data_IF_761004515657
#
_entry.id   IF_761004515657
#
_cell.length_a   1.000
_cell.length_b   1.000
_cell.length_c   1.000
_cell.angle_alpha   90.00
_cell.angle_beta   90.00
_cell.angle_gamma   90.00
#
_symmetry.space_group_name_H-M   'P 1'
#
loop_
_entity.id
_entity.type
_entity.pdbx_description
1 polymer ?
#
# COMPACT_ATOMS: atom_id res chain seq x y z
N UNK A 1 -38.07 -38.50 27.22
CA UNK A 1 -37.12 -37.10 26.48
C UNK A 1 -36.84 -37.14 25.03
N UNK A 2 -36.96 -36.60 23.86
CA UNK A 2 -36.37 -35.99 22.55
C UNK A 2 -34.47 -35.40 23.27
N UNK A 3 -33.80 -36.05 23.32
CA UNK A 3 -32.62 -35.00 23.51
C UNK A 3 -32.04 -35.02 21.83
N UNK A 4 -32.51 -33.25 21.42
CA UNK A 4 -31.95 -32.91 20.39
C UNK A 4 -30.70 -32.87 20.29
N UNK A 5 -30.35 -33.83 18.93
CA UNK A 5 -28.91 -34.03 18.33
C UNK A 5 -28.43 -32.78 17.78
N UNK A 6 -29.30 -31.95 17.57
CA UNK A 6 -28.91 -30.57 16.99
C UNK A 6 -28.12 -29.63 18.13
N UNK A 7 -28.11 -29.75 19.06
CA UNK A 7 -27.47 -29.30 20.47
C UNK A 7 -25.87 -30.02 20.32
N UNK A 8 -25.75 -31.15 20.39
CA UNK A 8 -24.77 -31.77 20.62
C UNK A 8 -23.80 -31.82 19.06
N UNK A 9 -24.29 -31.67 17.90
CA UNK A 9 -23.44 -31.19 16.56
C UNK A 9 -23.13 -29.86 16.30
N UNK A 10 -23.53 -28.75 16.98
CA UNK A 10 -22.97 -27.78 17.37
C UNK A 10 -21.98 -27.28 18.16
N UNK A 11 -22.05 -28.29 19.55
CA UNK A 11 -21.14 -28.38 20.45
C UNK A 11 -19.63 -29.40 19.87
N UNK A 12 -19.96 -30.17 18.86
CA UNK A 12 -18.52 -30.67 18.22
C UNK A 12 -17.81 -29.98 17.01
N UNK A 13 -18.90 -29.17 16.72
CA UNK A 13 -18.20 -28.14 15.38
C UNK A 13 -17.28 -27.25 16.27
N UNK A 14 -17.90 -26.88 17.74
CA UNK A 14 -16.99 -25.47 18.37
C UNK A 14 -15.75 -26.24 18.37
N UNK A 15 -15.60 -27.16 18.84
CA UNK A 15 -14.40 -28.34 19.33
C UNK A 15 -13.22 -28.77 17.80
N UNK A 16 -13.83 -28.13 17.05
CA UNK A 16 -13.21 -28.15 15.64
C UNK A 16 -12.60 -27.13 15.08
N UNK A 17 -12.44 -25.73 16.25
CA UNK A 17 -11.58 -24.10 15.40
C UNK A 17 -10.58 -24.68 16.35
N UNK A 18 -9.82 -25.39 15.49
CA UNK A 18 -8.19 -25.82 15.45
C UNK A 18 -7.79 -24.17 15.30
N UNK A 19 -7.10 -23.06 16.43
CA UNK A 19 -6.82 -22.37 16.52
C UNK A 19 -5.52 -22.25 16.07
N UNK A 20 -5.20 -22.18 14.62
CA UNK A 20 -3.85 -22.18 14.15
C UNK A 20 -3.47 -20.39 14.61
N UNK A 21 -1.61 -21.13 14.95
CA UNK A 21 -1.31 -19.99 15.48
C UNK A 21 -0.48 -19.41 13.89
N UNK A 22 -1.07 -18.30 13.03
CA UNK A 22 -0.24 -17.82 11.99
C UNK A 22 1.00 -16.56 12.77
N UNK A 23 2.28 -16.67 11.66
CA UNK A 23 3.06 -16.09 12.37
C UNK A 23 3.43 -15.19 11.05
N UNK A 24 3.87 -13.79 11.32
CA UNK A 24 4.39 -13.08 9.74
C UNK A 24 5.35 -12.49 10.44
N UNK A 25 6.65 -12.22 9.62
CA UNK A 25 7.85 -11.42 9.67
C UNK A 25 7.95 -10.42 8.52
N UNK A 26 8.48 -9.27 9.03
CA UNK A 26 8.26 -8.09 8.16
C UNK A 26 9.88 -7.14 7.95
N UNK A 27 10.46 -7.59 7.27
CA UNK A 27 11.73 -7.04 7.27
C UNK A 27 11.58 -5.75 6.55
N UNK A 28 12.16 -4.43 6.66
CA UNK A 28 12.40 -3.22 6.21
C UNK A 28 13.96 -2.31 6.40
N UNK A 29 14.15 -2.90 5.10
CA UNK A 29 15.40 -1.30 4.78
C UNK A 29 15.64 -0.49 4.24
N UNK A 30 15.85 0.90 4.56
CA UNK A 30 15.39 2.14 3.79
C UNK A 30 16.68 2.89 3.98
N UNK A 31 17.15 3.63 3.12
CA UNK A 31 18.22 3.87 2.94
C UNK A 31 18.11 6.13 2.27
N UNK A 32 18.39 6.39 2.75
CA UNK A 32 18.10 8.05 2.45
C UNK A 32 19.32 8.90 2.29
N UNK A 33 19.06 9.36 1.11
CA UNK A 33 20.54 9.98 0.21
C UNK A 33 19.78 11.61 0.25
N UNK A 34 20.60 12.60 1.34
CA UNK A 34 20.26 13.32 1.15
C UNK A 34 21.66 14.68 0.07
N UNK A 35 21.37 14.61 -1.04
CA UNK A 35 22.42 15.33 -2.15
C UNK A 35 22.10 16.60 -1.68
N UNK A 36 22.85 17.49 -1.78
CA UNK A 36 23.05 18.93 -1.91
C UNK A 36 21.73 19.55 -2.02
N UNK A 37 20.23 19.84 -1.37
CA UNK A 37 19.63 20.84 -1.60
C UNK A 37 19.40 21.13 -3.15
N UNK A 38 18.18 21.01 -4.03
CA UNK A 38 17.18 20.62 -3.29
C UNK A 38 16.51 19.31 -3.29
N UNK A 39 17.08 18.30 -3.44
CA UNK A 39 16.78 16.49 -3.96
C UNK A 39 17.19 15.77 -2.56
N UNK A 40 16.07 14.68 -2.42
CA UNK A 40 15.95 13.87 -1.73
C UNK A 40 15.74 12.61 -2.18
N UNK A 41 16.89 11.52 -2.05
CA UNK A 41 16.82 10.54 -2.61
C UNK A 41 15.93 9.06 -1.41
N UNK A 42 15.16 8.28 -1.67
CA UNK A 42 14.92 7.24 -0.59
C UNK A 42 14.63 6.29 -1.36
N UNK A 43 15.51 5.25 -0.94
CA UNK A 43 15.44 3.63 -1.50
C UNK A 43 14.80 2.45 -0.33
N UNK A 44 13.65 2.04 -0.65
CA UNK A 44 13.30 1.11 0.35
C UNK A 44 13.45 -0.35 -0.63
N UNK A 45 13.69 -1.55 0.29
CA UNK A 45 13.70 -2.66 0.05
C UNK A 45 12.74 -3.53 1.41
N UNK A 46 11.48 -3.53 1.02
CA UNK A 46 9.95 -4.64 1.98
C UNK A 46 10.29 -5.94 1.99
N UNK A 47 10.22 -6.69 2.67
CA UNK A 47 10.60 -8.19 2.84
C UNK A 47 9.21 -8.68 3.74
N UNK A 48 8.29 -9.52 3.43
CA UNK A 48 7.58 -10.39 4.38
C UNK A 48 7.58 -11.59 3.99
N UNK A 49 7.70 -12.22 5.21
CA UNK A 49 7.55 -14.18 5.47
C UNK A 49 6.35 -14.35 6.32
N UNK A 50 5.22 -14.72 5.84
CA UNK A 50 3.82 -15.23 6.24
C UNK A 50 3.91 -16.57 6.25
N UNK A 51 4.15 -17.63 8.04
CA UNK A 51 3.72 -18.65 7.81
C UNK A 51 2.60 -19.35 8.52
N UNK A 52 1.83 -19.86 7.82
CA UNK A 52 0.64 -20.50 7.73
C UNK A 52 1.09 -22.05 7.88
N UNK A 53 0.29 -22.59 9.84
CA UNK A 53 0.54 -24.05 9.74
C UNK A 53 0.09 -24.65 8.81
N UNK A 54 -0.91 -24.41 7.81
CA UNK A 54 -1.67 -25.31 7.18
C UNK A 54 -1.30 -25.00 5.51
N UNK A 55 -1.22 -24.05 5.04
CA UNK A 55 -0.59 -23.64 3.83
C UNK A 55 1.23 -23.35 3.96
N UNK A 56 1.85 -23.48 2.45
CA UNK A 56 3.74 -22.86 2.63
C UNK A 56 3.59 -21.63 3.20
N UNK A 57 4.59 -21.15 3.18
CA UNK A 57 5.60 -20.44 3.50
C UNK A 57 5.49 -19.55 2.76
N UNK A 58 4.81 -18.39 2.35
CA UNK A 58 4.32 -17.27 1.76
C UNK A 58 5.12 -15.69 1.96
N UNK A 59 5.81 -15.30 0.56
CA UNK A 59 6.74 -14.37 0.60
C UNK A 59 6.46 -13.38 0.32
N UNK A 60 5.99 -12.07 0.29
CA UNK A 60 6.20 -11.00 -0.83
C UNK A 60 7.53 -10.06 -0.30
N UNK A 61 8.12 -9.14 -1.45
CA UNK A 61 8.38 -8.48 -1.81
C UNK A 61 8.33 -7.34 -2.24
N UNK A 62 9.18 -6.00 -1.80
CA UNK A 62 8.43 -4.58 -2.81
C UNK A 62 10.26 -3.87 -2.72
N UNK A 63 10.39 -3.34 -3.70
CA UNK A 63 11.57 -2.70 -3.75
C UNK A 63 10.62 -1.04 -4.22
N UNK A 64 11.35 -0.09 -4.00
CA UNK A 64 10.28 1.17 -4.08
C UNK A 64 11.65 2.17 -3.70
N UNK A 65 11.36 3.18 -5.06
CA UNK A 65 12.52 4.26 -5.07
C UNK A 65 11.50 5.48 -4.65
N UNK A 66 11.98 6.81 -3.88
CA UNK A 66 11.01 8.10 -3.66
C UNK A 66 12.05 9.00 -4.39
N UNK A 67 11.87 10.03 -5.19
CA UNK A 67 12.64 11.72 -4.99
C UNK A 67 11.50 12.61 -5.01
N UNK A 68 11.90 13.04 -3.97
CA UNK A 68 11.42 14.24 -3.76
C UNK A 68 12.16 15.80 -4.11
N UNK A 69 11.70 16.90 -4.66
CA UNK A 69 12.30 18.19 -5.06
C UNK A 69 11.25 19.16 -4.61
N UNK A 70 12.27 20.13 -3.70
CA UNK A 70 11.33 20.93 -2.61
C UNK A 70 12.73 22.16 -2.60
N UNK A 71 12.68 23.36 -3.90
CA UNK A 71 13.61 24.17 -4.28
C UNK A 71 13.28 25.25 -3.25
N UNK A 72 14.44 25.72 -2.55
CA UNK A 72 14.36 27.10 -1.98
C UNK A 72 13.36 28.43 -2.52
N UNK A 73 13.57 28.40 -3.34
CA UNK A 73 13.10 29.47 -4.28
C UNK A 73 12.05 29.82 -4.79
N UNK A 74 11.49 28.66 -4.88
CA UNK A 74 9.62 28.70 -5.39
C UNK A 74 9.25 27.89 -4.04
N UNK A 75 7.85 28.13 -4.25
CA UNK A 75 6.77 27.75 -3.31
C UNK A 75 6.17 26.21 -3.87
N UNK A 76 7.13 25.55 -4.38
CA UNK A 76 6.59 24.08 -5.02
C UNK A 76 7.24 22.81 -4.23
N UNK A 77 6.64 21.80 -4.45
CA UNK A 77 7.62 20.22 -4.12
C UNK A 77 6.60 19.77 -4.74
N UNK A 78 7.67 18.77 -5.40
CA UNK A 78 7.28 17.66 -6.38
C UNK A 78 7.61 16.60 -5.97
N UNK A 79 7.27 15.34 -5.21
CA UNK A 79 7.79 13.88 -5.13
C UNK A 79 7.14 13.27 -5.58
N UNK A 80 8.03 12.09 -6.68
CA UNK A 80 8.14 10.60 -7.43
C UNK A 80 8.11 9.88 -6.74
N UNK A 81 7.11 8.48 -7.10
CA UNK A 81 7.72 7.61 -6.09
C UNK A 81 7.14 6.42 -7.17
N UNK A 82 8.35 5.15 -7.31
CA UNK A 82 8.04 4.01 -8.33
C UNK A 82 7.80 3.04 -7.34
N UNK A 83 7.73 2.12 -7.51
CA UNK A 83 7.69 0.69 -6.53
C UNK A 83 7.74 -0.80 -7.46
N UNK A 84 8.02 -1.40 -7.33
CA UNK A 84 7.66 -2.71 -7.91
C UNK A 84 7.75 -3.93 -6.69
N UNK A 85 6.64 -4.99 -6.68
CA UNK A 85 6.23 -5.37 -6.02
C UNK A 85 5.45 -7.14 -6.21
N UNK A 86 6.10 -8.30 -5.49
CA UNK A 86 5.65 -9.70 -5.98
C UNK A 86 5.03 -10.01 -4.82
N UNK A 87 4.22 -10.69 -4.56
CA UNK A 87 3.45 -11.62 -3.66
C UNK A 87 2.96 -12.51 -4.07
N UNK A 88 3.09 -13.94 -3.30
CA UNK A 88 2.87 -15.07 -3.67
C UNK A 88 1.59 -15.71 -3.31
N UNK A 89 0.96 -14.51 -2.40
CA UNK A 89 -0.37 -14.65 -1.67
C UNK A 89 -0.88 -13.14 -0.88
N UNK A 90 -2.63 -12.97 -0.71
CA UNK A 90 -2.44 -11.74 -0.11
C UNK A 90 -2.18 -11.66 1.08
N UNK A 91 -2.27 -12.73 2.25
CA UNK A 91 -1.43 -12.98 3.04
C UNK A 91 0.30 -12.26 3.59
N UNK A 92 0.92 -12.72 2.44
CA UNK A 92 2.09 -11.81 2.56
C UNK A 92 1.91 -10.54 1.73
N UNK A 93 1.05 -9.72 1.92
CA UNK A 93 0.59 -8.18 1.09
C UNK A 93 1.72 -7.72 1.26
N UNK A 94 2.44 -6.38 0.66
CA UNK A 94 3.11 -5.65 1.17
C UNK A 94 2.57 -3.97 1.18
N UNK A 95 3.24 -3.09 1.84
CA UNK A 95 2.51 -1.89 2.17
C UNK A 95 3.62 -0.41 1.28
N UNK A 96 3.11 -0.02 0.29
CA UNK A 96 3.59 1.27 0.33
C UNK A 96 3.46 2.29 0.97
N UNK A 97 4.69 3.23 1.35
CA UNK A 97 4.96 4.35 1.99
C UNK A 97 5.45 5.49 1.35
N UNK A 98 4.02 5.86 0.02
CA UNK A 98 4.58 6.81 -0.80
C UNK A 98 4.12 8.01 -0.34
N UNK A 99 4.21 9.08 -0.36
CA UNK A 99 4.04 10.53 0.10
C UNK A 99 2.34 10.85 -0.66
N UNK A 100 1.60 11.12 0.51
CA UNK A 100 0.09 11.93 0.08
C UNK A 100 0.09 13.06 0.56
N UNK A 101 -1.07 13.78 -0.50
CA UNK A 101 -1.38 14.94 -0.25
C UNK A 101 -1.90 15.12 1.25
N UNK A 102 -2.37 16.44 2.15
CA UNK A 102 -2.99 16.61 3.19
C UNK A 102 -4.22 15.72 3.39
N UNK A 103 -4.84 15.59 4.65
CA UNK A 103 -5.86 14.36 4.69
C UNK A 103 -6.10 13.73 4.12
N UNK A 104 -5.52 13.17 3.27
CA UNK A 104 -5.53 11.60 2.48
C UNK A 104 -4.63 10.50 3.18
N UNK A 105 -5.19 9.88 4.25
CA UNK A 105 -4.56 8.67 5.03
C UNK A 105 -5.06 7.65 4.10
N UNK A 106 -4.26 7.22 3.41
CA UNK A 106 -3.86 6.33 2.31
C UNK A 106 -2.73 5.48 2.13
N UNK A 107 -2.74 4.44 3.07
CA UNK A 107 -1.42 3.70 2.69
C UNK A 107 -2.16 2.16 1.93
N UNK A 108 -1.74 2.45 0.73
CA UNK A 108 -1.57 1.27 -0.38
C UNK A 108 -1.17 0.10 -0.01
N UNK A 109 -2.08 -1.28 -0.28
CA UNK A 109 -0.91 -2.65 0.24
C UNK A 109 -1.64 -3.19 -1.32
N UNK A 110 -0.47 -3.81 -1.62
CA UNK A 110 -0.04 -4.51 -3.08
C UNK A 110 -0.20 -5.99 -1.91
N UNK A 111 -0.49 -6.90 -3.29
CA UNK A 111 -0.66 -8.33 -3.42
C UNK A 111 -0.67 -8.68 -5.12
N UNK A 112 0.07 -10.07 -5.42
CA UNK A 112 0.63 -10.53 -6.79
C UNK A 112 1.56 -9.77 -6.69
N UNK A 113 2.07 -9.33 -8.49
CA UNK A 113 2.70 -8.94 -9.12
C UNK A 113 2.05 -7.85 -9.94
N UNK A 114 3.26 -6.67 -9.90
CA UNK A 114 2.77 -5.31 -10.32
C UNK A 114 4.15 -4.22 -10.28
N UNK A 115 3.82 -2.92 -10.64
CA UNK A 115 4.32 -1.71 -10.60
C UNK A 115 3.78 -0.93 -10.07
N UNK A 116 3.85 0.14 -9.22
CA UNK A 116 3.25 1.35 -8.35
C UNK A 116 3.78 2.54 -9.05
N UNK A 117 3.43 3.27 -9.27
CA UNK A 117 4.14 4.92 -9.62
C UNK A 117 2.93 5.67 -9.32
N UNK A 118 3.75 6.81 -8.38
CA UNK A 118 2.63 8.05 -7.79
C UNK A 118 3.74 9.06 -7.74
N UNK A 119 2.75 10.40 -8.01
CA UNK A 119 3.60 11.59 -7.97
C UNK A 119 2.28 12.51 -7.71
N UNK A 120 3.17 13.29 -6.84
CA UNK A 120 2.83 13.94 -5.88
C UNK A 120 3.31 15.26 -6.02
N UNK A 121 1.89 16.58 -6.26
CA UNK A 121 2.31 18.09 -6.04
C UNK A 121 2.05 19.01 -5.65
N UNK A 122 2.73 19.66 -4.67
CA UNK A 122 2.15 21.04 -3.97
C UNK A 122 2.67 22.53 -4.28
N UNK A 123 1.59 23.43 -4.57
CA UNK A 123 1.89 24.59 -4.85
C UNK A 123 1.37 25.75 -3.93
N UNK A 124 2.31 26.19 -2.60
CA UNK A 124 1.88 27.17 -2.14
C UNK A 124 1.73 28.30 -2.75
N UNK A 125 0.57 28.71 -3.21
CA UNK A 125 0.19 30.20 -4.21
C UNK A 125 0.32 31.35 -3.51
N UNK A 126 -0.26 31.02 -2.29
CA UNK A 126 -0.23 32.64 -1.21
C UNK A 126 0.27 32.03 0.13
N UNK A 127 0.59 32.97 0.96
CA UNK A 127 1.04 32.28 2.86
C UNK A 127 -0.50 31.85 2.77
N UNK A 128 -1.63 31.98 2.30
CA UNK A 128 -2.87 31.77 2.94
C UNK A 128 -3.68 30.38 1.58
N UNK A 129 -2.91 30.38 0.67
CA UNK A 129 -4.02 29.46 -0.42
C UNK A 129 -2.95 28.46 -1.02
N UNK A 130 -2.85 27.31 -0.57
CA UNK A 130 -2.17 25.99 -1.05
C UNK A 130 -3.04 25.31 -2.37
N UNK A 131 -2.20 24.58 -3.40
CA UNK A 131 -3.09 23.56 -4.29
C UNK A 131 -2.09 22.40 -4.14
N UNK A 132 -2.34 21.14 -3.19
CA UNK A 132 -1.59 19.88 -3.50
C UNK A 132 -2.49 18.69 -4.58
N UNK A 133 -2.06 18.58 -5.56
CA UNK A 133 -2.52 16.95 -6.19
C UNK A 133 -1.60 15.71 -6.06
N UNK A 134 -2.42 14.90 -6.15
CA UNK A 134 -1.88 13.45 -6.52
C UNK A 134 -1.68 12.20 -7.17
N UNK A 135 -1.52 11.90 -8.36
CA UNK A 135 -1.67 10.92 -9.05
C UNK A 135 -1.09 9.75 -8.76
N UNK A 136 -1.78 8.85 -8.76
CA UNK A 136 -0.83 7.36 -8.70
C UNK A 136 -1.54 6.15 -9.58
N UNK A 137 -0.82 5.53 -9.80
CA UNK A 137 -1.11 4.48 -10.91
C UNK A 137 -0.37 3.41 -10.42
N UNK A 138 -1.12 2.01 -10.81
CA UNK A 138 -0.63 0.99 -10.08
C UNK A 138 -0.73 -0.21 -12.01
N UNK A 139 -0.31 -0.93 -12.13
CA UNK A 139 -0.12 -2.01 -13.05
C UNK A 139 0.06 -3.04 -12.65
N UNK A 140 -0.67 -4.08 -12.65
CA UNK A 140 -0.65 -5.98 -12.28
C UNK A 140 -0.34 -6.17 -13.46
N UNK A 141 0.55 -7.78 -13.38
CA UNK A 141 0.81 -8.61 -14.45
C UNK A 141 0.09 -9.87 -14.30
N UNK A 142 -0.97 -10.22 -12.76
CA UNK A 142 -0.79 -11.57 -12.78
C UNK A 142 -2.13 -11.65 -13.13
N UNK A 143 -2.81 -10.37 -13.06
CA UNK A 143 -4.18 -10.31 -13.08
C UNK A 143 -4.99 -9.19 -14.00
N UNK A 144 -6.20 -9.87 -14.78
CA UNK A 144 -7.24 -8.59 -15.31
C UNK A 144 -8.68 -8.06 -14.55
N UNK A 145 -8.57 -8.50 -13.32
CA UNK A 145 -9.40 -8.02 -12.20
C UNK A 145 -8.88 -7.40 -11.12
N UNK A 146 -9.11 -5.98 -10.41
CA UNK A 146 -8.72 -5.60 -9.49
C UNK A 146 -10.04 -5.53 -8.53
N UNK A 147 -9.69 -5.64 -7.08
CA UNK A 147 -10.86 -5.39 -6.11
C UNK A 147 -11.65 -6.73 -6.09
N UNK A 148 -13.01 -6.68 -5.39
CA UNK A 148 -13.82 -7.19 -5.06
C UNK A 148 -15.31 -6.94 -5.00
N UNK A 149 -16.46 -7.74 -5.37
CA UNK A 149 -17.88 -7.05 -5.03
C UNK A 149 -18.05 -5.77 -5.90
N UNK A 150 -18.25 -4.67 -5.66
CA UNK A 150 -18.96 -3.42 -5.88
C UNK A 150 -17.83 -2.41 -6.38
N UNK A 151 -16.45 -2.80 -5.43
CA UNK A 151 -15.29 -2.20 -6.10
C UNK A 151 -14.35 -2.76 -7.05
N UNK A 152 -14.77 -3.94 -7.91
CA UNK A 152 -14.26 -4.56 -9.17
C UNK A 152 -13.70 -3.50 -9.79
N UNK A 153 -13.00 -3.27 -10.25
CA UNK A 153 -12.30 -2.64 -11.40
C UNK A 153 -11.95 -3.64 -12.96
N UNK A 154 -12.37 -3.75 -13.59
CA UNK A 154 -12.06 -4.45 -15.08
C UNK A 154 -10.76 -4.06 -15.77
N UNK A 155 -9.83 -4.94 -15.50
CA UNK A 155 -8.65 -4.56 -16.12
C UNK A 155 -7.55 -4.52 -15.24
N UNK A 156 -6.05 -4.56 -15.64
CA UNK A 156 -4.53 -4.80 -14.64
C UNK A 156 -4.25 -3.58 -14.58
N UNK A 157 -4.96 -2.28 -14.70
CA UNK A 157 -4.67 -1.14 -14.53
C UNK A 157 -5.70 -0.13 -13.11
N UNK A 158 -5.19 0.47 -12.32
CA UNK A 158 -5.75 1.11 -11.37
C UNK A 158 -4.83 2.47 -11.18
N UNK A 159 -6.03 4.13 -11.58
CA UNK A 159 -5.46 5.05 -11.16
C UNK A 159 -5.93 5.95 -10.10
N UNK A 160 -5.59 6.77 -9.40
CA UNK A 160 -5.99 7.08 -8.23
C UNK A 160 -5.93 8.51 -8.57
N UNK A 161 -6.82 9.78 -9.10
CA UNK A 161 -6.66 11.06 -8.41
C UNK A 161 -6.97 11.76 -7.51
N UNK A 162 -5.78 12.39 -6.69
CA UNK A 162 -6.67 13.32 -5.40
C UNK A 162 -6.10 14.80 -5.66
N UNK A 163 -7.04 15.50 -5.51
CA UNK A 163 -6.85 16.81 -5.76
C UNK A 163 -7.15 17.76 -4.19
N UNK A 164 -6.38 18.82 -3.69
CA UNK A 164 -7.26 19.59 -2.39
C UNK A 164 -6.49 20.84 -2.52
N UNK A 165 -7.46 21.89 -2.29
CA UNK A 165 -7.55 23.22 -2.32
C UNK A 165 -7.36 23.46 -0.86
N UNK A 166 -6.34 24.36 0.08
CA UNK A 166 -6.58 24.54 0.89
C UNK A 166 -6.25 26.55 1.20
N UNK A 167 -7.68 26.81 2.08
CA UNK A 167 -7.76 28.57 2.34
C UNK A 167 -7.20 28.46 3.86
N UNK A 168 -6.92 29.17 4.08
CA UNK A 168 -6.37 29.14 5.57
C UNK A 168 -6.59 31.10 5.83
N UNK A 169 -7.47 30.69 6.96
CA UNK A 169 -8.40 32.29 7.24
C UNK A 169 -6.94 33.03 8.18
#
# INVERSE_FOLDING_TARGET
PIKSSAASDVYKRQNLLKINTCKQHRIRFQQVYNFSSPFIFKTSLDGILFDDPIKKLNKGIMISQSIGWKPTTLPLQIDGYLAWFYTDDYNSRVSSYEKNILYAFNMPFFYGDGMRFALTFRLDIWKRLSLSAKLAHTHYWDRDLIGTDTEEISGSDKTDLYALLRWKF
#
